data_IF_269400183477
#
_entry.id   IF_269400183477
#
_cell.length_a   1.000
_cell.length_b   1.000
_cell.length_c   1.000
_cell.angle_alpha   90.00
_cell.angle_beta   90.00
_cell.angle_gamma   90.00
#
_symmetry.space_group_name_H-M   'P 1'
#
loop_
_entity.id
_entity.type
_entity.pdbx_description
1 polymer ?
#
# COMPACT_ATOMS: atom_id res chain seq x y z
N UNK A 1 2.19 -2.73 14.00
CA UNK A 1 3.56 -3.66 14.14
C UNK A 1 4.11 -3.75 13.02
N UNK A 2 5.36 -3.58 13.12
CA UNK A 2 6.14 -4.28 11.75
C UNK A 2 6.51 -5.82 11.68
N UNK A 3 6.29 -6.17 10.79
CA UNK A 3 6.46 -7.45 10.15
C UNK A 3 5.16 -8.37 10.32
N UNK A 4 3.65 -7.88 10.76
CA UNK A 4 2.50 -8.20 10.97
C UNK A 4 1.69 -7.43 9.98
N UNK A 5 1.24 -7.18 8.68
CA UNK A 5 1.29 -6.80 7.49
C UNK A 5 -0.93 -6.40 7.89
N UNK A 6 -1.35 -5.44 8.31
CA UNK A 6 -2.76 -5.35 8.16
C UNK A 6 -3.71 -5.62 6.77
N UNK A 7 -2.98 -5.64 5.46
CA UNK A 7 -2.95 -5.98 4.32
C UNK A 7 -2.88 -7.03 3.35
N UNK A 8 -2.85 -7.77 2.42
CA UNK A 8 -2.03 -8.81 1.81
C UNK A 8 -2.55 -8.57 0.11
N UNK A 9 -1.08 -9.44 -0.01
CA UNK A 9 -1.21 -9.42 -1.67
C UNK A 9 -2.33 -9.80 -2.31
N UNK A 10 -3.20 -8.95 -3.27
CA UNK A 10 -4.15 -9.19 -4.26
C UNK A 10 -5.29 -8.50 -3.26
N UNK A 11 -5.58 -7.76 -1.88
CA UNK A 11 -6.36 -6.77 -1.55
C UNK A 11 -6.79 -5.66 -2.49
N UNK A 12 -8.01 -5.34 -2.57
CA UNK A 12 -7.84 -4.21 -3.12
C UNK A 12 -8.35 -2.95 -2.16
N UNK A 13 -7.21 -2.24 -2.53
CA UNK A 13 -7.43 -1.07 -1.13
C UNK A 13 -7.69 0.51 -1.73
N UNK A 14 -7.48 1.49 -0.64
CA UNK A 14 -7.94 2.85 -0.86
C UNK A 14 -6.90 3.54 0.27
N UNK A 15 -5.55 4.22 -0.69
CA UNK A 15 -4.62 4.99 -0.22
C UNK A 15 -4.66 6.32 -0.45
N UNK A 16 -4.11 6.90 0.10
CA UNK A 16 -3.80 8.34 -0.05
C UNK A 16 -2.42 8.61 -0.60
N UNK A 17 -2.38 9.48 -1.72
CA UNK A 17 -0.95 10.15 -2.20
C UNK A 17 -1.24 11.46 -2.33
N UNK A 18 -0.79 12.49 -1.28
CA UNK A 18 -0.99 14.30 -1.05
C UNK A 18 -2.14 14.05 -0.35
N UNK A 19 -2.91 14.99 -1.00
CA UNK A 19 -4.92 15.41 -1.10
C UNK A 19 -5.71 14.19 -1.68
N UNK A 20 -5.08 13.44 -2.90
CA UNK A 20 -5.82 12.47 -3.28
C UNK A 20 -5.90 10.96 -3.01
N UNK A 21 -7.27 10.13 -3.13
CA UNK A 21 -7.28 9.00 -2.73
C UNK A 21 -7.30 8.24 -3.93
N UNK A 22 -6.72 7.18 -3.73
CA UNK A 22 -6.67 6.05 -5.22
C UNK A 22 -6.86 5.02 -4.50
N UNK A 23 -7.59 4.04 -5.75
CA UNK A 23 -8.33 2.59 -5.62
C UNK A 23 -6.87 1.61 -5.96
N UNK A 24 -6.53 1.04 -5.46
CA UNK A 24 -5.66 0.00 -6.71
C UNK A 24 -5.57 -1.52 -5.66
N UNK A 25 -4.94 -2.50 -6.68
CA UNK A 25 -4.50 -3.86 -6.14
C UNK A 25 -2.94 -3.81 -5.37
N UNK A 26 -3.15 -4.26 -4.23
CA UNK A 26 -2.05 -4.31 -3.78
C UNK A 26 -0.55 -5.37 -4.75
N UNK A 27 0.57 -5.49 -4.84
CA UNK A 27 0.89 -6.49 -5.72
C UNK A 27 2.05 -7.15 -4.79
N UNK A 28 2.81 -6.23 -3.69
CA UNK A 28 3.79 -6.73 -3.33
C UNK A 28 3.42 -5.66 -1.50
N UNK A 29 4.12 -6.62 -0.77
CA UNK A 29 3.88 -6.78 1.13
C UNK A 29 5.50 -6.52 1.43
N UNK A 30 6.04 -5.53 1.84
CA UNK A 30 6.67 -5.15 2.44
C UNK A 30 6.57 -5.11 3.89
N UNK A 31 6.73 -6.37 4.92
CA UNK A 31 6.19 -6.44 6.18
C UNK A 31 7.31 -5.67 6.79
N UNK A 32 8.05 -5.84 6.51
CA UNK A 32 9.46 -4.97 7.43
C UNK A 32 9.63 -3.67 7.22
N UNK A 33 8.68 -3.01 6.07
CA UNK A 33 9.18 -1.82 5.66
C UNK A 33 9.82 -1.45 4.70
N UNK A 34 10.98 -0.70 3.92
CA UNK A 34 12.44 -0.68 3.25
C UNK A 34 13.34 0.17 3.78
N UNK A 35 14.29 0.20 3.23
CA UNK A 35 16.11 0.21 3.73
C UNK A 35 15.99 2.00 3.78
N UNK A 36 14.94 3.01 3.82
CA UNK A 36 14.72 4.23 3.51
C UNK A 36 13.59 4.61 4.77
N UNK A 37 12.82 3.56 4.99
CA UNK A 37 11.49 3.42 6.00
C UNK A 37 11.14 2.22 6.55
N UNK A 38 11.76 1.90 7.97
CA UNK A 38 11.76 0.64 8.86
C UNK A 38 10.54 1.31 10.08
N UNK A 39 9.77 1.72 9.95
CA UNK A 39 8.87 1.83 11.10
C UNK A 39 7.52 1.25 10.72
N UNK A 40 7.36 1.10 9.68
CA UNK A 40 5.53 0.40 9.37
C UNK A 40 6.24 -1.01 8.11
N UNK A 41 4.77 -1.55 8.04
CA UNK A 41 4.80 -2.09 6.99
C UNK A 41 4.62 -1.13 5.24
N UNK A 42 4.95 -1.41 4.63
CA UNK A 42 4.40 -0.54 3.03
C UNK A 42 4.06 -1.60 2.26
N UNK A 43 3.97 -0.84 0.68
CA UNK A 43 2.64 -1.73 0.03
C UNK A 43 3.65 -1.05 -1.46
N UNK A 44 3.73 -2.13 -2.61
CA UNK A 44 3.46 -1.31 -3.84
C UNK A 44 1.81 -1.56 -4.37
N UNK A 45 1.25 -0.85 -4.71
CA UNK A 45 -0.04 -1.32 -5.29
C UNK A 45 -0.35 -0.98 -6.71
N UNK A 46 -0.82 -1.39 -7.65
CA UNK A 46 -1.09 -1.34 -9.01
C UNK A 46 -2.72 -0.40 -8.94
N UNK A 47 -2.40 0.58 -9.86
CA UNK A 47 -3.80 1.80 -10.48
C UNK A 47 -3.74 0.86 -11.33
N UNK A 48 -4.81 0.41 -11.64
CA UNK A 48 -4.60 -0.38 -13.51
C UNK A 48 -5.05 1.06 -13.90
N UNK A 49 -6.10 1.68 -13.78
CA UNK A 49 -7.45 2.96 -14.52
C UNK A 49 -5.74 3.77 -15.02
N UNK A 50 -4.41 3.88 -14.27
CA UNK A 50 -3.73 4.81 -14.33
C UNK A 50 -2.19 4.30 -14.73
N UNK A 51 -2.61 2.87 -14.89
CA UNK A 51 -1.28 2.13 -16.14
C UNK A 51 0.26 2.24 -15.21
N UNK A 52 -0.45 2.33 -13.63
CA UNK A 52 0.97 2.51 -12.47
C UNK A 52 1.20 2.03 -11.51
N UNK A 53 2.05 1.66 -11.34
CA UNK A 53 2.31 0.97 -10.07
C UNK A 53 3.09 2.46 -8.90
N UNK A 54 2.46 2.27 -7.69
CA UNK A 54 2.75 3.40 -6.86
C UNK A 54 3.54 2.56 -5.35
N UNK A 55 4.58 2.62 -5.18
CA UNK A 55 5.49 1.97 -4.46
C UNK A 55 5.53 2.81 -3.17
N UNK A 56 5.93 1.59 -2.23
CA UNK A 56 6.38 1.77 -1.16
C UNK A 56 5.52 3.06 0.09
N UNK A 57 4.31 2.46 -0.55
CA UNK A 57 2.81 3.24 0.02
C UNK A 57 3.05 2.77 1.77
N UNK A 58 2.92 3.88 2.90
CA UNK A 58 3.08 2.97 4.09
C UNK A 58 1.45 2.51 4.77
N UNK A 59 1.70 1.48 5.23
CA UNK A 59 0.17 1.01 6.17
C UNK A 59 -0.49 2.12 6.64
N UNK A 60 -0.14 3.10 6.98
CA UNK A 60 -0.53 4.88 7.79
C UNK A 60 -1.37 5.52 6.50
N UNK A 61 -1.16 5.08 4.96
CA UNK A 61 -1.49 6.01 4.09
C UNK A 61 -2.75 4.97 3.38
N UNK A 62 -3.04 3.79 3.94
CA UNK A 62 -3.66 3.17 3.61
C UNK A 62 -5.22 3.27 4.32
N UNK A 63 -6.51 4.01 3.42
CA UNK A 63 -7.17 4.25 4.39
C UNK A 63 -8.64 3.33 4.61
N UNK A 64 -8.53 2.04 3.81
CA UNK A 64 -9.69 1.14 4.04
C UNK A 64 -9.15 -0.29 2.42
N UNK A 65 -9.32 -1.30 3.43
CA UNK A 65 -10.09 -2.25 2.03
C UNK A 65 -11.04 -1.87 0.89
N UNK A 66 -10.94 -1.91 -0.53
CA UNK A 66 -12.36 -1.89 -1.20
C UNK A 66 -12.95 -3.16 -1.19
N UNK A 67 -13.88 -3.07 -1.32
CA UNK A 67 -14.86 -4.54 -1.41
C UNK A 67 -14.55 -5.31 -2.71
#
# INVERSE_FOLDING_TARGET
MIGIPKFKRNDMVVFKIGDDEKCGMIQIVDAYGTFEQEDETSYDICVEEENCIYKHIRETDIVRKAC
#
